data_IF_910985705040
#
_entry.id   IF_910985705040
#
_cell.length_a   1.000
_cell.length_b   1.000
_cell.length_c   1.000
_cell.angle_alpha   90.00
_cell.angle_beta   90.00
_cell.angle_gamma   90.00
#
_symmetry.space_group_name_H-M   'P 1'
#
loop_
_entity.id
_entity.type
_entity.pdbx_description
1 polymer ?
#
# COMPACT_ATOMS: atom_id res chain seq x y z
N UNK A 1 -22.62 6.56 11.10
CA UNK A 1 -21.00 6.26 10.13
C UNK A 1 -20.54 8.12 10.05
N UNK A 2 -19.52 8.00 10.38
CA UNK A 2 -19.00 9.38 10.10
C UNK A 2 -18.33 9.59 8.79
N UNK A 3 -18.48 11.34 8.72
CA UNK A 3 -17.88 11.76 7.25
C UNK A 3 -16.65 10.89 6.95
N UNK A 4 -15.89 10.86 7.53
CA UNK A 4 -14.42 10.04 7.50
C UNK A 4 -14.45 8.73 7.03
N UNK A 5 -15.37 7.87 7.48
CA UNK A 5 -15.69 6.41 7.36
C UNK A 5 -16.14 6.59 6.02
N UNK A 6 -16.88 7.36 5.22
CA UNK A 6 -17.59 7.39 3.79
C UNK A 6 -16.52 7.75 3.20
N UNK A 7 -15.69 8.87 3.49
CA UNK A 7 -14.49 9.25 2.04
C UNK A 7 -13.46 8.07 2.24
N UNK A 8 -13.15 7.34 3.51
CA UNK A 8 -12.45 5.92 3.39
C UNK A 8 -12.86 5.03 2.35
N UNK A 9 -14.61 4.50 2.84
CA UNK A 9 -15.13 3.19 2.04
C UNK A 9 -15.21 4.06 0.47
N UNK A 10 -15.31 5.07 0.23
CA UNK A 10 -15.31 5.33 -1.42
C UNK A 10 -14.31 5.57 -2.01
N UNK A 11 -12.99 5.68 -1.29
CA UNK A 11 -11.60 5.85 -2.26
C UNK A 11 -11.15 4.28 -1.90
N UNK A 12 -11.84 3.09 -0.86
CA UNK A 12 -11.46 1.74 -1.17
C UNK A 12 -11.91 1.37 -2.05
N UNK A 13 -13.05 2.04 -2.63
CA UNK A 13 -14.46 1.23 -3.29
C UNK A 13 -13.48 1.24 -4.83
N UNK A 14 -13.18 3.00 -4.93
CA UNK A 14 -12.65 3.17 -6.35
C UNK A 14 -11.46 1.87 -6.33
N UNK A 15 -10.46 1.71 -5.39
CA UNK A 15 -8.98 1.34 -5.74
C UNK A 15 -9.04 -0.15 -5.75
N UNK A 16 -10.33 -1.41 -4.70
CA UNK A 16 -10.96 -2.23 -4.94
C UNK A 16 -11.18 -2.89 -6.76
N UNK A 17 -12.00 -1.80 -7.15
CA UNK A 17 -12.56 -2.07 -8.30
C UNK A 17 -11.67 -1.73 -9.61
N UNK A 18 -11.08 -0.78 -9.49
CA UNK A 18 -10.10 -0.56 -10.64
C UNK A 18 -8.79 -1.77 -10.60
N UNK A 19 -8.07 -2.14 -9.68
CA UNK A 19 -7.34 -3.06 -9.83
C UNK A 19 -7.78 -4.69 -9.43
N UNK A 20 -9.31 -4.68 -9.46
CA UNK A 20 -9.19 -5.97 -9.03
C UNK A 20 -9.49 -7.10 -7.98
N UNK A 21 -9.29 -6.06 -6.57
CA UNK A 21 -8.53 -6.88 -6.05
C UNK A 21 -9.43 -8.34 -5.39
N UNK A 22 -8.75 -9.37 -5.00
CA UNK A 22 -9.46 -10.54 -4.47
C UNK A 22 -8.94 -10.44 -2.80
N UNK A 23 -7.82 -10.01 -2.78
CA UNK A 23 -7.66 -10.46 -1.35
C UNK A 23 -7.24 -8.64 -0.33
N UNK A 24 -7.25 -8.74 0.60
CA UNK A 24 -7.00 -7.58 1.35
C UNK A 24 -7.18 -7.75 2.76
N UNK A 25 -5.47 -7.28 3.27
CA UNK A 25 -4.87 -7.32 4.45
C UNK A 25 -5.36 -5.94 5.43
N UNK A 26 -6.41 -5.78 6.17
CA UNK A 26 -6.54 -4.97 6.95
C UNK A 26 -5.61 -4.68 8.18
N UNK A 27 -4.80 -3.55 8.40
CA UNK A 27 -4.49 -3.38 9.48
C UNK A 27 -4.83 -2.04 10.08
N UNK A 28 -5.60 -2.18 11.95
CA UNK A 28 -5.93 -1.48 12.58
C UNK A 28 -5.67 -1.91 14.10
N UNK A 29 -5.40 -1.22 14.99
CA UNK A 29 -5.16 -1.21 16.24
C UNK A 29 -6.41 -1.42 17.13
N UNK A 30 -7.42 -0.35 16.71
CA UNK A 30 -8.96 -0.48 17.18
C UNK A 30 -10.20 -1.01 16.16
N UNK A 31 -11.21 -0.39 16.66
CA UNK A 31 -12.55 -1.17 16.03
C UNK A 31 -12.84 -0.80 14.50
N UNK A 32 -12.53 -2.02 13.69
CA UNK A 32 -12.77 -1.83 11.98
C UNK A 32 -14.15 -2.19 11.91
N UNK A 33 -15.06 -2.49 12.89
CA UNK A 33 -15.84 -3.24 12.34
C UNK A 33 -17.09 -2.63 11.00
N UNK A 34 -17.00 -1.38 11.21
CA UNK A 34 -17.87 -0.94 10.05
C UNK A 34 -16.76 -0.67 8.57
N UNK A 35 -15.65 -0.99 8.76
CA UNK A 35 -14.85 -1.33 7.67
C UNK A 35 -14.67 -2.55 6.91
N UNK A 36 -14.90 -3.68 7.79
CA UNK A 36 -15.20 -5.02 7.66
C UNK A 36 -16.15 -5.63 6.87
N UNK A 37 -17.53 -4.70 7.47
CA UNK A 37 -18.61 -4.97 7.07
C UNK A 37 -18.67 -4.12 5.77
N UNK A 38 -17.97 -3.09 5.44
CA UNK A 38 -18.31 -2.79 3.70
C UNK A 38 -17.50 -3.65 3.14
N UNK A 39 -16.14 -3.98 3.41
CA UNK A 39 -15.51 -4.91 2.33
C UNK A 39 -16.14 -6.00 2.28
N UNK A 40 -16.94 -6.66 3.41
CA UNK A 40 -17.84 -7.90 3.05
C UNK A 40 -18.51 -7.68 2.09
N UNK A 41 -19.47 -6.91 1.29
CA UNK A 41 -19.75 -6.29 0.42
C UNK A 41 -19.74 -6.40 -0.48
N UNK A 42 -18.25 -6.69 -0.47
CA UNK A 42 -17.05 -6.94 -1.96
C UNK A 42 -16.79 -8.77 -2.30
N UNK A 43 -16.59 -8.12 -3.85
CA UNK A 43 -16.04 -9.68 -4.30
C UNK A 43 -14.86 -9.58 -3.83
N UNK A 44 -14.34 -10.05 -3.08
CA UNK A 44 -13.29 -10.71 -2.47
C UNK A 44 -13.84 -12.08 -2.29
N UNK A 45 -11.83 -13.38 -2.34
CA UNK A 45 -11.84 -14.32 -1.87
C UNK A 45 -11.26 -14.19 -0.11
N UNK A 46 -10.44 -13.53 0.01
CA UNK A 46 -10.34 -13.37 1.59
C UNK A 46 -10.30 -11.81 1.95
N UNK A 47 -10.20 -11.89 3.28
CA UNK A 47 -9.67 -10.44 4.47
C UNK A 47 -9.10 -11.02 4.89
N UNK A 48 -8.06 -10.14 5.45
CA UNK A 48 -7.31 -10.34 7.03
C UNK A 48 -7.36 -9.59 7.79
N UNK A 49 -7.87 -9.23 9.21
CA UNK A 49 -7.49 -8.06 9.89
C UNK A 49 -6.49 -8.22 11.01
N UNK A 50 -5.40 -7.78 11.03
CA UNK A 50 -4.54 -7.73 11.70
C UNK A 50 -4.34 -6.47 12.42
N UNK A 51 -4.43 -6.16 14.11
CA UNK A 51 -3.67 -5.05 15.08
C UNK A 51 -2.72 -4.43 14.75
N UNK A 52 -1.92 -5.00 13.81
CA UNK A 52 -0.26 -4.27 14.10
C UNK A 52 0.26 -4.83 12.50
N UNK A 53 1.47 -4.36 12.16
CA UNK A 53 2.18 -4.93 11.43
C UNK A 53 3.53 -5.47 12.78
N UNK A 54 3.47 -7.13 12.33
CA UNK A 54 4.67 -7.77 13.27
C UNK A 54 6.08 -8.35 12.32
N UNK A 55 7.10 -8.87 12.53
CA UNK A 55 8.44 -8.94 11.38
C UNK A 55 8.10 -11.01 10.85
N UNK A 56 6.84 -11.39 11.56
CA UNK A 56 6.68 -12.69 11.03
C UNK A 56 5.15 -12.22 9.96
N UNK A 57 4.65 -11.21 9.81
CA UNK A 57 4.09 -10.87 9.10
C UNK A 57 4.63 -11.90 7.21
N UNK A 58 3.46 -12.90 7.12
CA UNK A 58 3.60 -13.48 6.17
C UNK A 58 2.37 -14.01 5.29
N UNK A 59 1.84 -12.85 4.84
CA UNK A 59 0.40 -13.11 4.13
C UNK A 59 0.55 -12.10 3.17
N UNK A 60 0.32 -12.88 2.09
CA UNK A 60 0.18 -12.49 0.80
C UNK A 60 -1.28 -12.04 0.31
N UNK A 61 -1.10 -10.30 0.04
CA UNK A 61 -2.71 -9.74 -0.42
C UNK A 61 -2.55 -8.65 -1.30
N UNK A 62 -3.66 -8.65 -2.22
CA UNK A 62 -3.68 -7.87 -3.02
C UNK A 62 -3.34 -6.11 -3.08
N UNK A 63 -4.40 -6.20 -1.89
CA UNK A 63 -3.99 -4.84 -1.22
C UNK A 63 -3.74 -4.69 0.19
N UNK A 64 -2.75 -3.92 1.02
CA UNK A 64 -2.58 -3.34 2.38
C UNK A 64 -3.95 -2.60 2.89
N UNK A 65 -4.17 -2.23 3.65
CA UNK A 65 -5.13 -1.25 3.91
C UNK A 65 -3.90 -0.75 6.06
N UNK A 66 -3.60 0.43 5.99
CA UNK A 66 -2.89 0.79 7.31
C UNK A 66 -3.71 1.47 7.84
N UNK A 67 -4.39 1.61 8.89
CA UNK A 67 -5.42 2.53 9.06
C UNK A 67 -4.64 3.47 10.14
N UNK A 68 -5.54 4.73 10.36
CA UNK A 68 -4.29 6.00 11.05
C UNK A 68 -4.58 5.46 12.74
N UNK A 69 -4.81 4.08 13.03
CA UNK A 69 -4.63 4.22 14.60
C UNK A 69 -3.75 3.00 14.89
N UNK A 70 -2.79 2.73 13.73
CA UNK A 70 -1.68 1.72 13.98
C UNK A 70 -0.44 2.73 13.79
N UNK A 71 0.31 2.58 14.96
CA UNK A 71 1.47 2.74 15.21
C UNK A 71 2.49 1.62 14.86
N UNK A 72 3.49 2.50 13.02
CA UNK A 72 4.33 2.03 12.34
C UNK A 72 5.51 2.94 12.04
N UNK A 73 6.69 2.06 11.76
CA UNK A 73 7.86 2.88 11.52
C UNK A 73 7.87 2.28 9.89
N UNK A 74 9.20 2.74 9.57
CA UNK A 74 9.68 2.89 7.96
C UNK A 74 10.25 0.93 7.83
N UNK A 75 10.52 0.37 8.85
CA UNK A 75 11.03 -0.97 8.67
C UNK A 75 9.68 -1.82 8.17
N UNK A 76 8.75 -1.39 9.33
CA UNK A 76 7.33 -2.07 9.44
C UNK A 76 6.91 -2.39 8.14
N UNK A 77 6.48 -1.03 7.50
CA UNK A 77 6.08 -0.80 6.13
C UNK A 77 7.37 -1.32 4.88
N UNK A 78 8.25 -1.66 5.27
CA UNK A 78 9.40 -2.27 4.56
C UNK A 78 9.07 -3.73 4.42
N UNK A 79 8.48 -4.34 5.48
CA UNK A 79 7.88 -6.03 5.57
C UNK A 79 6.90 -6.20 4.95
N UNK A 80 5.63 -5.33 4.78
CA UNK A 80 4.59 -5.13 3.24
C UNK A 80 4.82 -5.72 2.23
N UNK A 81 5.97 -3.94 1.71
CA UNK A 81 6.58 -4.38 0.67
C UNK A 81 7.40 -5.38 -0.25
N UNK A 82 7.82 -6.31 1.17
CA UNK A 82 8.55 -7.37 0.35
C UNK A 82 7.48 -8.21 0.38
N UNK A 83 6.36 -8.34 0.93
CA UNK A 83 5.29 -9.48 1.03
C UNK A 83 4.65 -9.50 -0.48
N UNK A 84 5.39 -8.20 -1.55
CA UNK A 84 4.75 -8.32 -3.41
C UNK A 84 3.74 -7.92 -3.31
N UNK A 85 2.87 -7.09 -2.22
CA UNK A 85 2.08 -6.85 -2.32
C UNK A 85 1.45 -5.94 -3.38
N UNK A 86 0.06 -6.03 -4.60
CA UNK A 86 0.05 -5.04 -5.19
C UNK A 86 0.28 -3.81 -5.36
N UNK A 87 -0.43 -3.64 -4.33
CA UNK A 87 -0.96 -2.10 -3.64
C UNK A 87 -0.57 -2.24 -1.98
N UNK A 88 -0.15 -0.86 -1.65
CA UNK A 88 -0.34 -0.72 -0.37
C UNK A 88 -1.11 1.08 0.06
N UNK A 89 -2.34 1.06 0.70
CA UNK A 89 -3.20 2.27 1.38
C UNK A 89 -2.67 2.96 2.44
N UNK A 90 -1.96 3.31 2.54
CA UNK A 90 -1.62 4.08 4.61
C UNK A 90 -2.51 4.90 4.68
N UNK A 91 -3.62 5.31 5.57
CA UNK A 91 -4.60 6.33 6.05
C UNK A 91 -3.62 6.48 7.19
N UNK A 92 -3.06 7.82 7.39
CA UNK A 92 -2.27 8.36 8.43
C UNK A 92 -2.79 9.77 8.58
N UNK A 93 -3.14 10.04 9.55
CA UNK A 93 -3.25 11.41 10.49
C UNK A 93 -2.10 11.93 10.55
N UNK A 94 -2.28 13.95 10.63
CA UNK A 94 -1.79 15.11 10.51
C UNK A 94 -1.06 15.00 12.30
N UNK A 95 -1.27 13.80 12.84
CA UNK A 95 -1.19 14.33 14.32
C UNK A 95 0.35 12.81 14.45
N UNK A 96 0.17 12.56 13.40
CA UNK A 96 1.10 11.11 13.92
C UNK A 96 2.35 11.06 13.61
N UNK A 97 3.22 10.65 14.92
CA UNK A 97 4.53 11.22 15.38
C UNK A 97 5.86 9.86 14.62
N UNK A 98 5.05 8.81 14.56
CA UNK A 98 6.03 7.85 14.20
C UNK A 98 6.53 7.12 12.69
N UNK A 99 5.67 8.09 11.78
CA UNK A 99 6.08 8.41 10.38
C UNK A 99 5.99 9.80 10.03
N UNK A 100 7.23 10.27 9.15
CA UNK A 100 7.14 11.19 8.40
C UNK A 100 6.12 11.21 6.85
N UNK A 101 5.53 12.51 6.46
CA UNK A 101 5.33 12.30 5.05
C UNK A 101 6.29 12.06 3.95
N UNK A 102 8.20 12.46 4.39
CA UNK A 102 8.99 12.25 3.96
C UNK A 102 9.11 10.80 3.59
N UNK A 103 9.64 10.20 4.87
CA UNK A 103 9.52 8.71 4.95
C UNK A 103 8.58 8.09 3.85
N UNK A 104 7.28 7.97 4.34
CA UNK A 104 6.33 7.90 2.87
C UNK A 104 7.06 8.06 1.29
N UNK A 105 6.84 9.08 1.24
CA UNK A 105 7.65 9.21 0.13
C UNK A 105 8.75 8.61 -0.63
N UNK A 106 9.88 8.42 0.54
CA UNK A 106 11.07 8.28 0.38
C UNK A 106 10.88 6.59 -0.11
N UNK A 107 10.12 5.76 0.53
CA UNK A 107 9.47 4.22 0.28
C UNK A 107 8.73 4.12 -1.05
N UNK A 108 8.66 5.22 -1.88
CA UNK A 108 8.04 5.39 -3.09
C UNK A 108 6.32 5.41 -3.06
N UNK A 109 5.62 5.70 -1.79
CA UNK A 109 4.33 6.20 -1.64
C UNK A 109 3.92 7.61 -2.88
N UNK A 110 2.64 7.36 -2.75
CA UNK A 110 2.44 9.17 -3.64
C UNK A 110 1.46 9.65 -2.33
N UNK A 111 1.21 10.79 -2.58
CA UNK A 111 -0.11 11.18 -1.71
C UNK A 111 -1.27 11.77 -2.77
N UNK A 112 -2.45 10.53 -2.48
CA UNK A 112 -3.77 10.78 -3.37
C UNK A 112 -4.65 11.50 -3.02
N UNK A 113 -4.40 11.44 -1.48
CA UNK A 113 -6.00 12.68 -0.96
C UNK A 113 -5.11 13.02 -0.06
N UNK A 114 -5.50 14.26 0.38
CA UNK A 114 -5.40 14.78 1.95
C UNK A 114 -6.43 16.12 2.61
N UNK A 115 -7.31 15.23 3.27
CA UNK A 115 -8.65 16.89 4.38
C UNK A 115 -7.89 16.97 5.45
N UNK A 116 -8.95 17.32 6.12
CA UNK A 116 -8.08 18.13 7.44
C UNK A 116 -7.92 16.80 8.00
N UNK A 117 -8.26 16.06 8.65
CA UNK A 117 -8.31 14.87 9.66
C UNK A 117 -6.99 13.95 9.42
N UNK A 118 -7.00 13.24 8.22
CA UNK A 118 -5.90 12.87 7.58
C UNK A 118 -5.30 12.93 5.75
N UNK A 119 -4.18 12.06 5.61
CA UNK A 119 -3.81 12.11 4.45
C UNK A 119 -3.76 10.41 4.13
N UNK A 120 -3.57 10.54 2.75
CA UNK A 120 -4.05 9.17 2.30
C UNK A 120 -2.73 9.14 1.28
N UNK A 121 -2.18 8.25 1.76
CA UNK A 121 -1.07 7.51 0.99
C UNK A 121 -1.23 6.38 0.22
N UNK A 122 -0.62 6.11 -1.27
CA UNK A 122 -1.00 4.96 -1.71
C UNK A 122 0.91 4.32 -2.70
N UNK A 123 0.93 3.06 -2.67
CA UNK A 123 2.07 2.64 -3.21
C UNK A 123 1.73 1.47 -4.19
N UNK A 124 2.07 1.31 -5.67
CA UNK A 124 1.20 0.12 -6.43
C UNK A 124 2.82 0.17 -6.86
N UNK A 125 3.12 -1.25 -6.80
CA UNK A 125 4.16 -2.26 -7.28
C UNK A 125 3.99 -1.96 -8.81
N UNK A 126 3.20 -2.24 -9.47
CA UNK A 126 3.15 -2.24 -11.13
C UNK A 126 3.69 -0.67 -11.60
N UNK A 127 3.61 0.43 -11.19
CA UNK A 127 4.02 1.50 -11.47
C UNK A 127 4.93 2.11 -11.08
N UNK A 128 5.84 1.69 -9.69
CA UNK A 128 6.59 2.19 -9.15
C UNK A 128 7.77 1.96 -9.68
N UNK A 129 8.33 0.95 -10.30
CA UNK A 129 9.44 0.63 -11.41
C UNK A 129 8.92 0.98 -13.60
N UNK A 130 8.76 1.86 -13.26
CA UNK A 130 8.72 2.30 -15.20
C UNK A 130 9.94 1.82 -15.61
N UNK A 131 9.58 1.11 -16.77
CA UNK A 131 11.00 0.99 -17.46
C UNK A 131 11.88 1.99 -18.05
N UNK A 132 13.11 1.77 -16.93
CA UNK A 132 14.08 2.84 -17.40
C UNK A 132 14.60 2.67 -19.14
N UNK A 133 14.19 3.36 -19.94
CA UNK A 133 14.97 3.92 -21.29
C UNK A 133 16.43 3.29 -21.02
N UNK A 134 17.28 3.13 -19.85
CA UNK A 134 18.71 2.95 -20.37
C UNK A 134 18.75 1.15 -19.72
N UNK A 135 17.76 0.91 -19.26
CA UNK A 135 17.89 -0.71 -19.08
C UNK A 135 17.64 -1.33 -20.92
N UNK A 136 18.21 -1.15 -21.62
CA UNK A 136 18.35 -1.95 -23.15
C UNK A 136 19.87 -1.85 -23.29
N UNK A 137 19.51 -2.53 -24.53
CA UNK A 137 21.22 -2.88 -25.42
C UNK A 137 21.46 -1.39 -25.77
N UNK A 138 20.50 -0.25 -26.08
CA UNK A 138 20.79 0.90 -27.14
C UNK A 138 21.74 1.90 -25.99
N UNK A 139 22.21 1.56 -24.48
CA UNK A 139 22.07 2.38 -23.87
C UNK A 139 23.77 1.49 -23.07
N UNK A 140 23.95 0.73 -23.27
CA UNK A 140 24.82 -0.16 -22.71
C UNK A 140 26.17 0.23 -23.85
N UNK A 141 27.29 0.20 -22.97
CA UNK A 141 28.51 0.72 -23.49
C UNK A 141 28.74 -0.50 -24.83
N UNK A 142 28.72 -1.84 -24.48
CA UNK A 142 28.47 -2.61 -25.53
C UNK A 142 27.00 -3.53 -25.47
N UNK A 143 26.45 -3.06 -26.12
CA UNK A 143 25.17 -3.57 -26.87
C UNK A 143 24.90 -5.08 -27.23
N UNK A 144 25.81 -5.46 -27.93
CA UNK A 144 26.08 -6.90 -28.11
C UNK A 144 25.99 -7.95 -26.61
N UNK A 145 26.48 -7.42 -25.82
CA UNK A 145 26.20 -7.94 -24.35
C UNK A 145 25.66 -7.87 -23.53
N UNK A 146 24.67 -7.20 -23.59
CA UNK A 146 23.51 -6.85 -22.85
C UNK A 146 22.81 -8.25 -22.87
N UNK A 147 22.70 -8.47 -21.82
CA UNK A 147 21.71 -9.74 -20.68
C UNK A 147 22.98 -11.34 -21.47
N UNK A 148 23.88 -11.35 -22.17
CA UNK A 148 24.88 -12.21 -22.12
C UNK A 148 25.60 -12.58 -20.80
N UNK A 149 26.10 -12.05 -20.30
CA UNK A 149 27.12 -12.10 -19.01
C UNK A 149 25.90 -11.38 -17.99
N UNK A 150 25.88 -11.67 -17.07
CA UNK A 150 25.42 -11.80 -15.58
C UNK A 150 26.09 -12.74 -15.32
N UNK A 151 26.73 -11.95 -13.64
CA UNK A 151 26.94 -12.83 -12.79
C UNK A 151 25.90 -13.14 -11.40
#
# INVERSE_FOLDING_TARGET
MSVQNKIIQSFLSDVIEDETCKSISLISATDSSELVKFLEKKNLDQLFILPQIDNNLNIQSDLYVVCEDVEFNVSDIGIIKNLLSQKIIIFKSHKDKFITDSDLLKLGFQKEFENKDLIFFAYNLKTYNNKRDWNNSKGWANPENFNKFRW
#
